data_IF_112455650816
#
_entry.id   IF_112455650816
#
_cell.length_a   1.000
_cell.length_b   1.000
_cell.length_c   1.000
_cell.angle_alpha   90.00
_cell.angle_beta   90.00
_cell.angle_gamma   90.00
#
_symmetry.space_group_name_H-M   'P 1'
#
loop_
_entity.id
_entity.type
_entity.pdbx_description
1 polymer ?
#
# COMPACT_ATOMS: atom_id res chain seq x y z
N UNK A 1 8.33 13.30 -0.63
CA UNK A 1 9.10 12.41 -1.82
C UNK A 1 8.94 11.13 -1.87
N UNK A 2 9.16 10.92 -2.90
CA UNK A 2 8.71 9.34 -3.51
C UNK A 2 9.52 8.31 -2.41
N UNK A 3 8.75 7.85 -1.22
CA UNK A 3 8.88 6.88 -0.49
C UNK A 3 9.08 5.55 -1.36
N UNK A 4 10.11 4.82 -2.01
CA UNK A 4 10.16 3.88 -2.75
C UNK A 4 10.74 2.52 -1.53
N UNK A 5 10.05 1.69 -1.86
CA UNK A 5 9.86 0.14 -0.93
C UNK A 5 11.23 -0.68 -1.62
N UNK A 6 12.65 -1.12 -0.77
CA UNK A 6 13.45 -1.76 -0.88
C UNK A 6 12.38 -3.20 -0.57
N UNK A 7 12.60 -4.03 -1.50
CA UNK A 7 12.06 -5.48 -1.60
C UNK A 7 12.78 -6.39 -1.00
N UNK A 8 14.15 -6.70 -1.42
CA UNK A 8 14.95 -7.06 -0.96
C UNK A 8 15.62 -7.54 0.65
N UNK A 9 15.67 -8.72 1.46
CA UNK A 9 16.09 -8.56 2.65
C UNK A 9 17.58 -7.80 2.64
N UNK A 10 17.73 -7.64 4.33
CA UNK A 10 19.10 -7.33 4.61
C UNK A 10 20.41 -8.18 3.97
N UNK A 11 20.49 -9.07 3.90
CA UNK A 11 21.82 -9.72 3.66
C UNK A 11 21.68 -9.69 1.96
N UNK A 12 20.54 -9.68 1.52
CA UNK A 12 21.34 -9.19 0.02
C UNK A 12 21.51 -7.58 0.00
N UNK A 13 21.32 -6.63 0.81
CA UNK A 13 21.11 -5.29 0.63
C UNK A 13 23.06 -5.30 0.91
N UNK A 14 23.75 -5.88 2.46
CA UNK A 14 24.53 -6.14 2.83
C UNK A 14 25.55 -6.46 1.22
N UNK A 15 25.16 -7.81 0.63
CA UNK A 15 26.21 -7.95 -0.42
C UNK A 15 25.94 -7.68 -1.36
N UNK A 16 25.20 -6.39 -1.88
CA UNK A 16 25.22 -5.26 -3.13
C UNK A 16 25.41 -4.07 -2.89
N UNK A 17 25.88 -3.89 -1.37
CA UNK A 17 26.38 -2.36 -1.15
C UNK A 17 25.24 -1.82 -1.17
N UNK A 18 23.74 -2.08 -0.82
CA UNK A 18 22.69 -1.04 -0.71
C UNK A 18 22.05 -1.04 0.63
N UNK A 19 22.91 -1.65 1.46
CA UNK A 19 22.17 -1.68 3.17
C UNK A 19 21.55 0.28 3.64
N UNK A 20 22.30 1.04 3.02
CA UNK A 20 21.23 2.17 3.38
C UNK A 20 20.10 2.13 2.93
N UNK A 21 19.83 1.90 1.36
CA UNK A 21 18.74 2.07 0.72
C UNK A 21 17.53 1.02 1.35
N UNK A 22 18.14 -0.14 2.29
CA UNK A 22 17.50 -1.44 2.77
C UNK A 22 16.91 -0.32 4.21
N UNK A 23 17.87 0.24 4.91
CA UNK A 23 17.60 1.25 6.09
C UNK A 23 16.58 2.00 6.27
N UNK A 24 16.71 2.94 5.02
CA UNK A 24 15.95 4.04 4.65
C UNK A 24 14.37 3.83 4.15
N UNK A 25 14.44 2.60 3.45
CA UNK A 25 12.78 2.09 3.64
C UNK A 25 12.11 0.94 4.43
N UNK A 26 13.03 0.56 5.11
CA UNK A 26 13.18 0.15 6.63
C UNK A 26 12.21 0.92 7.52
N UNK A 27 13.05 2.04 7.87
CA UNK A 27 12.53 3.13 8.61
C UNK A 27 11.33 4.03 7.94
N UNK A 28 10.81 4.41 6.80
CA UNK A 28 9.56 4.19 6.07
C UNK A 28 8.83 3.51 5.86
N UNK A 29 8.95 2.00 6.08
CA UNK A 29 7.77 1.10 6.68
C UNK A 29 7.52 1.28 8.00
N UNK A 30 7.90 1.72 9.07
CA UNK A 30 7.72 1.64 10.28
C UNK A 30 6.75 2.67 10.46
N UNK A 31 7.69 4.17 9.89
CA UNK A 31 6.59 5.42 9.81
C UNK A 31 5.60 5.03 9.28
N UNK A 32 4.96 4.58 8.13
CA UNK A 32 3.97 4.18 7.68
C UNK A 32 2.85 3.32 8.27
N UNK A 33 3.58 2.22 8.73
CA UNK A 33 2.28 1.77 9.73
C UNK A 33 2.53 2.38 11.05
N UNK A 34 2.55 3.50 11.69
CA UNK A 34 2.66 4.39 12.86
C UNK A 34 1.37 5.32 12.21
N UNK A 35 1.84 5.57 11.03
CA UNK A 35 1.11 6.53 10.53
C UNK A 35 -0.51 6.07 10.20
N UNK A 36 -0.69 4.54 9.77
CA UNK A 36 -1.65 3.88 9.58
C UNK A 36 -2.83 3.84 11.07
N UNK A 37 -1.75 3.22 12.13
CA UNK A 37 -2.42 3.40 13.52
C UNK A 37 -2.80 4.50 13.69
N UNK A 38 -1.91 5.60 13.98
CA UNK A 38 -2.63 6.91 14.21
C UNK A 38 -3.74 7.67 13.42
N UNK A 39 -3.56 7.20 12.05
CA UNK A 39 -4.64 7.99 11.18
C UNK A 39 -6.43 6.79 11.53
N UNK A 40 -6.25 5.77 11.88
CA UNK A 40 -6.86 4.88 12.40
C UNK A 40 -7.26 5.14 13.85
N UNK A 41 -6.56 5.44 14.70
CA UNK A 41 -6.74 6.20 15.93
C UNK A 41 -8.08 7.49 15.96
N UNK A 42 -7.13 8.21 14.98
CA UNK A 42 -7.82 9.57 15.17
C UNK A 42 -9.17 9.67 14.32
N UNK A 43 -9.21 8.57 13.47
CA UNK A 43 -10.34 8.67 12.86
C UNK A 43 -11.92 7.89 13.75
N UNK A 44 -11.61 7.68 14.92
CA UNK A 44 -12.73 7.37 15.73
C UNK A 44 -13.54 8.04 16.74
N UNK A 45 -14.57 8.47 15.55
CA UNK A 45 -15.53 10.06 16.20
C UNK A 45 -16.77 9.31 17.44
N UNK A 46 -16.79 8.11 17.73
CA UNK A 46 -17.77 7.45 18.31
C UNK A 46 -17.56 6.41 19.06
N UNK A 47 -17.76 5.47 20.11
CA UNK A 47 -17.73 4.44 20.50
C UNK A 47 -17.47 3.18 19.08
N UNK A 48 -16.51 3.06 18.58
CA UNK A 48 -16.26 2.45 17.33
C UNK A 48 -16.95 2.39 16.33
N UNK A 49 -17.01 3.85 15.83
CA UNK A 49 -17.44 4.44 14.37
C UNK A 49 -16.06 4.93 13.49
N UNK A 50 -15.23 4.21 13.09
CA UNK A 50 -14.31 4.47 12.24
C UNK A 50 -14.53 5.26 11.04
N UNK A 51 -13.87 6.05 10.78
CA UNK A 51 -14.05 7.32 9.14
C UNK A 51 -12.53 5.91 8.29
N UNK A 52 -12.71 5.20 8.37
CA UNK A 52 -11.13 4.98 7.54
C UNK A 52 -11.01 4.99 6.09
N UNK A 53 -12.11 5.94 4.97
CA UNK A 53 -12.35 6.42 4.28
C UNK A 53 -11.35 7.39 4.20
N UNK A 54 -11.26 8.43 5.34
CA UNK A 54 -10.49 9.77 5.37
C UNK A 54 -9.30 8.54 5.97
N UNK A 55 -9.47 8.25 6.90
CA UNK A 55 -7.74 7.51 7.21
C UNK A 55 -6.72 6.99 6.39
N UNK A 56 -7.76 6.08 5.26
CA UNK A 56 -6.57 5.39 3.98
C UNK A 56 -6.32 6.42 3.55
N UNK A 57 -6.94 7.78 2.74
CA UNK A 57 -6.57 8.30 2.13
C UNK A 57 -5.48 9.57 2.52
N UNK A 58 -5.46 9.47 3.76
CA UNK A 58 -4.58 10.52 4.14
C UNK A 58 -3.26 9.65 4.20
N UNK A 59 -2.90 7.96 4.71
CA UNK A 59 -2.05 7.68 4.38
C UNK A 59 -1.62 7.34 3.06
N UNK A 60 -2.44 7.01 2.06
CA UNK A 60 -2.13 6.70 1.05
C UNK A 60 -1.71 8.20 0.33
N UNK A 61 -1.76 9.39 0.85
CA UNK A 61 -1.15 10.38 0.12
C UNK A 61 0.07 10.54 0.24
N UNK A 62 0.43 10.48 1.74
CA UNK A 62 1.58 10.52 2.02
C UNK A 62 2.65 9.69 2.24
N UNK A 63 2.68 8.62 1.98
CA UNK A 63 3.56 7.48 1.70
C UNK A 63 3.08 6.64 0.35
N UNK A 64 2.14 7.27 -0.62
CA UNK A 64 1.76 6.30 -1.85
C UNK A 64 1.29 4.64 -1.67
N UNK A 65 0.95 4.63 -2.49
CA UNK A 65 0.06 3.14 -3.21
C UNK A 65 1.11 2.19 -2.76
N UNK A 66 2.71 1.78 -3.50
CA UNK A 66 2.98 0.82 -3.16
C UNK A 66 3.49 0.34 -1.42
N UNK A 67 3.86 1.65 -0.91
CA UNK A 67 4.49 1.58 0.84
C UNK A 67 3.54 0.93 1.12
N UNK A 68 2.28 1.84 1.13
CA UNK A 68 0.97 1.24 1.99
C UNK A 68 0.32 0.18 1.78
N UNK A 69 0.80 -0.54 0.55
CA UNK A 69 0.31 -2.22 0.06
C UNK A 69 0.71 -2.77 0.35
N UNK A 70 2.72 -2.34 0.33
CA UNK A 70 3.41 -3.71 1.30
C UNK A 70 3.26 -3.63 2.78
N UNK A 71 3.34 -2.74 3.49
CA UNK A 71 2.81 -2.64 4.85
C UNK A 71 2.11 -3.23 5.20
N UNK A 72 0.74 -3.48 4.55
CA UNK A 72 -1.10 -3.91 4.89
C UNK A 72 -0.08 -5.40 4.52
N UNK A 73 0.63 -5.66 3.33
CA UNK A 73 0.28 -7.08 3.32
C UNK A 73 1.23 -8.09 4.16
N UNK A 74 2.83 -6.99 4.82
CA UNK A 74 3.60 -7.60 5.92
C UNK A 74 2.45 -7.77 7.44
N UNK A 75 1.68 -6.57 7.25
CA UNK A 75 0.61 -7.16 8.56
C UNK A 75 -0.48 -7.87 8.47
N UNK A 76 -0.96 -8.66 7.53
CA UNK A 76 -1.62 -9.39 7.21
C UNK A 76 -0.93 -10.53 6.76
N UNK A 77 0.03 -10.80 6.80
CA UNK A 77 0.81 -12.35 7.23
C UNK A 77 0.98 -12.52 8.37
N UNK A 78 1.06 -10.99 9.28
CA UNK A 78 1.62 -11.82 10.42
C UNK A 78 -0.17 -11.98 11.20
N UNK A 79 -1.19 -11.69 10.37
CA UNK A 79 -2.24 -11.55 10.95
C UNK A 79 -2.96 -13.03 10.36
N UNK A 80 -2.39 -13.74 9.60
CA UNK A 80 -2.90 -14.18 8.87
C UNK A 80 -4.07 -15.68 9.45
N UNK A 81 -3.37 -16.19 10.44
CA UNK A 81 -3.87 -16.76 11.57
C UNK A 81 -5.28 -16.46 12.15
N UNK A 82 -5.87 -15.10 12.25
CA UNK A 82 -6.85 -14.45 12.51
C UNK A 82 -7.73 -14.74 12.31
N UNK A 83 -8.90 -15.80 12.96
CA UNK A 83 -10.46 -15.68 12.09
C UNK A 83 -11.61 -14.02 11.73
N UNK A 84 -10.42 -12.72 12.24
CA UNK A 84 -11.45 -12.07 12.08
C UNK A 84 -11.43 -11.38 10.35
N UNK A 85 -10.24 -11.44 9.87
CA UNK A 85 -9.26 -11.40 8.61
C UNK A 85 -9.97 -12.10 7.75
N UNK A 86 -11.00 -11.08 6.41
CA UNK A 86 -11.51 -11.84 5.54
C UNK A 86 -11.24 -12.87 4.66
N UNK A 87 -11.79 -13.61 3.84
CA UNK A 87 -10.78 -14.61 2.60
C UNK A 87 -10.70 -13.73 1.47
N UNK A 88 -11.04 -12.65 1.28
CA UNK A 88 -10.78 -11.50 0.48
C UNK A 88 -9.37 -11.07 0.78
N UNK A 89 -9.12 -10.33 1.71
CA UNK A 89 -7.76 -9.55 2.32
C UNK A 89 -6.87 -10.78 2.47
N UNK A 90 -7.33 -12.34 2.49
CA UNK A 90 -6.37 -13.53 2.71
C UNK A 90 -5.81 -13.56 1.65
N UNK A 91 -6.70 -13.56 0.48
CA UNK A 91 -6.42 -13.42 -0.77
C UNK A 91 -5.67 -12.92 -1.49
N UNK A 92 -5.74 -11.81 -1.29
CA UNK A 92 -5.21 -10.51 -1.96
C UNK A 92 -3.44 -9.93 -1.42
N UNK A 93 -3.61 -11.02 0.18
CA UNK A 93 -2.35 -11.02 0.42
C UNK A 93 -1.10 -12.03 -0.43
N UNK A 94 -1.88 -13.23 -0.85
CA UNK A 94 -0.94 -14.21 -1.52
C UNK A 94 -0.91 -13.61 -2.89
N UNK A 95 -1.30 -12.65 -3.31
CA UNK A 95 -0.79 -12.25 -4.76
C UNK A 95 0.47 -10.62 -4.59
N UNK A 96 0.54 -10.04 -3.19
CA UNK A 96 1.92 -9.40 -2.95
C UNK A 96 3.41 -10.22 -2.64
N UNK A 97 4.04 -10.37 -3.63
CA UNK A 97 5.40 -11.38 -3.49
C UNK A 97 6.06 -10.53 -2.29
N UNK A 98 5.95 -11.11 -0.81
CA UNK A 98 7.20 -10.97 -0.41
C UNK A 98 8.34 -11.98 -0.19
N UNK A 99 9.68 -11.07 -0.23
CA UNK A 99 10.66 -12.11 0.02
C UNK A 99 10.91 -13.32 1.21
N UNK A 100 11.06 -14.28 1.09
CA UNK A 100 11.38 -14.87 2.33
C UNK A 100 12.40 -14.71 2.75
N UNK A 101 13.74 -13.75 2.36
CA UNK A 101 14.13 -13.39 3.74
C UNK A 101 13.94 -12.19 4.36
N UNK A 102 12.85 -11.47 4.02
CA UNK A 102 11.98 -10.42 4.63
C UNK A 102 10.77 -10.79 5.52
N UNK A 103 10.61 -12.46 5.94
CA UNK A 103 9.87 -12.52 6.97
C UNK A 103 9.96 -12.60 8.05
N UNK A 104 11.14 -12.36 8.42
CA UNK A 104 12.09 -11.92 9.96
C UNK A 104 12.02 -11.04 10.38
N UNK A 105 12.19 -9.88 9.74
CA UNK A 105 11.82 -8.32 10.08
C UNK A 105 10.36 -7.73 10.11
N UNK A 106 9.40 -8.44 9.12
CA UNK A 106 8.04 -8.32 9.01
C UNK A 106 7.69 -7.61 10.53
N UNK A 107 7.49 -8.03 11.10
CA UNK A 107 7.42 -7.66 12.88
C UNK A 107 7.40 -6.60 13.45
N UNK A 108 8.36 -5.91 13.04
CA UNK A 108 9.12 -4.39 13.24
C UNK A 108 8.17 -3.35 12.43
N UNK A 109 7.42 -3.70 12.10
CA UNK A 109 6.89 -2.58 10.96
C UNK A 109 5.15 -3.11 10.79
N UNK A 110 4.82 -4.11 11.88
CA UNK A 110 3.00 -4.36 11.42
C UNK A 110 2.22 -3.52 12.38
N UNK A 111 1.24 -3.27 11.82
CA UNK A 111 0.06 -2.32 12.25
C UNK A 111 -0.28 -3.09 13.34
N UNK A 112 -0.64 -2.53 14.58
CA UNK A 112 -0.75 -2.85 16.25
C UNK A 112 -2.65 -2.36 15.91
N UNK A 113 -3.14 -2.77 15.80
CA UNK A 113 -4.70 -2.32 15.96
C UNK A 113 -5.42 -3.27 15.72
N UNK A 114 -7.03 -3.39 16.55
CA UNK A 114 -7.77 -4.49 16.55
C UNK A 114 -8.16 -5.31 14.81
N UNK A 115 -8.43 -6.45 15.20
CA UNK A 115 -8.02 -7.36 13.73
C UNK A 115 -9.11 -6.93 12.86
N UNK A 116 -10.83 -6.45 13.17
CA UNK A 116 -11.68 -6.54 13.01
C UNK A 116 -11.47 -4.57 11.91
N UNK A 117 -10.64 -3.96 12.86
CA UNK A 117 -10.36 -2.19 12.16
C UNK A 117 -9.34 -2.65 11.11
N UNK A 118 -8.59 -3.47 10.89
CA UNK A 118 -7.39 -3.84 10.06
C UNK A 118 -7.73 -3.83 8.92
N UNK A 119 -8.67 -5.18 8.69
CA UNK A 119 -9.67 -5.97 7.74
C UNK A 119 -10.80 -4.92 7.18
N UNK A 120 -11.65 -3.87 7.99
CA UNK A 120 -11.95 -2.79 7.44
C UNK A 120 -11.06 -1.99 6.49
N UNK A 121 -9.75 -1.57 7.08
CA UNK A 121 -9.06 -0.58 6.60
C UNK A 121 -8.10 -1.07 5.16
N UNK A 122 -7.78 -2.15 5.58
CA UNK A 122 -7.55 -2.87 4.08
C UNK A 122 -8.48 -2.65 2.96
N UNK A 123 -9.66 -3.58 3.42
CA UNK A 123 -10.86 -3.49 2.19
C UNK A 123 -11.23 -2.14 1.85
N UNK A 124 -10.95 -0.95 2.48
CA UNK A 124 -11.07 0.11 1.77
C UNK A 124 -9.65 0.91 1.21
N UNK A 125 -8.75 0.95 1.80
CA UNK A 125 -7.51 1.00 1.09
C UNK A 125 -7.08 0.51 -0.65
N UNK A 126 -7.43 -0.83 -0.33
CA UNK A 126 -7.71 -1.21 -1.40
C UNK A 126 -8.67 -0.95 -2.61
N UNK A 127 -10.01 -0.48 -1.88
CA UNK A 127 -11.09 -0.41 -3.00
C UNK A 127 -10.43 1.47 -3.45
N UNK A 128 -10.02 2.25 -2.75
CA UNK A 128 -9.45 3.53 -2.74
C UNK A 128 -8.34 3.91 -3.77
N UNK A 129 -7.54 2.66 -3.91
CA UNK A 129 -6.17 2.47 -5.07
C UNK A 129 -6.91 2.02 -6.33
N UNK A 130 -8.20 0.85 -6.33
CA UNK A 130 -8.43 0.65 -7.46
C UNK A 130 -9.43 1.28 -8.42
N UNK A 131 -9.85 2.18 -7.78
CA UNK A 131 -10.84 3.50 -8.60
C UNK A 131 -9.61 4.30 -9.18
N UNK A 132 -8.87 4.56 -8.30
CA UNK A 132 -7.42 5.82 -8.76
C UNK A 132 -6.71 5.15 -10.12
N UNK A 133 -6.42 3.69 -10.13
CA UNK A 133 -5.68 3.11 -11.63
C UNK A 133 -7.05 3.43 -12.63
N UNK A 134 -8.08 2.75 -12.19
CA UNK A 134 -9.25 2.96 -12.88
C UNK A 134 -9.74 3.96 -13.59
N UNK A 135 -9.74 5.43 -13.07
CA UNK A 135 -9.23 6.79 -13.22
C UNK A 135 -7.94 7.15 -14.27
N UNK A 136 -7.14 6.70 -13.72
CA UNK A 136 -5.58 7.11 -14.65
C UNK A 136 -5.79 6.74 -15.67
N UNK A 137 -6.46 5.03 -15.82
CA UNK A 137 -6.36 4.37 -17.52
C UNK A 137 -7.11 5.13 -18.29
N UNK A 138 -8.41 5.93 -17.92
CA UNK A 138 -9.51 6.31 -18.44
C UNK A 138 -8.89 7.53 -19.28
N UNK A 139 -8.08 8.47 -18.12
CA UNK A 139 -7.34 9.27 -18.90
C UNK A 139 -6.45 9.38 -20.07
N UNK A 140 -5.35 8.17 -19.50
CA UNK A 140 -4.63 8.00 -21.07
C UNK A 140 -4.95 7.12 -22.09
N UNK A 141 -6.58 6.72 -21.90
CA UNK A 141 -7.39 6.54 -22.61
C UNK A 141 -8.05 7.49 -23.89
N UNK A 142 -8.36 8.86 -23.00
CA UNK A 142 -8.55 9.98 -23.88
C UNK A 142 -7.53 10.71 -24.41
N UNK A 143 -5.96 10.73 -23.65
CA UNK A 143 -5.01 11.45 -24.21
C UNK A 143 -4.66 10.52 -25.34
N UNK A 144 -4.94 9.39 -25.85
CA UNK A 144 -4.19 8.32 -26.61
C UNK A 144 -5.20 8.65 -27.65
N UNK A 145 -6.74 8.68 -27.40
CA UNK A 145 -7.98 9.02 -28.92
C UNK A 145 -7.21 10.74 -29.40
N UNK A 146 -6.94 11.98 -28.88
CA UNK A 146 -6.70 12.72 -28.77
C UNK A 146 -5.45 13.08 -29.86
N UNK A 147 -4.35 12.56 -29.55
CA UNK A 147 -3.32 12.33 -30.00
C UNK A 147 -2.89 11.30 -31.75
N UNK A 148 -4.27 10.48 -31.52
CA UNK A 148 -4.60 9.97 -32.97
C UNK A 148 -5.29 10.52 -33.89
N UNK A 149 -6.62 11.68 -33.47
CA UNK A 149 -7.18 12.41 -33.89
C UNK A 149 -6.17 13.56 -34.87
N UNK A 150 -5.17 14.06 -33.79
CA UNK A 150 -4.37 15.11 -34.32
C UNK A 150 -3.21 14.66 -35.22
N UNK A 151 -2.84 13.32 -35.20
CA UNK A 151 -2.34 13.04 -36.32
C UNK A 151 -2.98 12.37 -37.85
N UNK A 152 -3.71 12.26 -37.83
CA UNK A 152 -5.18 12.04 -39.30
C UNK A 152 -5.30 13.64 -39.72
N UNK A 153 -5.30 14.30 -39.02
CA UNK A 153 -5.86 15.89 -39.37
C UNK A 153 -4.10 16.58 -40.20
N UNK A 154 -3.51 15.70 -39.61
CA UNK A 154 -1.61 16.13 -40.38
C UNK A 154 -1.25 15.61 -41.44
N UNK A 155 -2.08 14.30 -41.54
CA UNK A 155 -1.56 13.61 -43.19
C UNK A 155 -2.38 13.85 -43.84
N UNK A 156 -3.17 14.28 -44.08
CA UNK A 156 -4.56 15.26 -45.29
C UNK A 156 -3.80 16.68 -45.43
N UNK A 157 -2.62 16.83 -45.21
CA UNK A 157 -1.96 18.19 -45.90
C UNK A 157 -0.70 18.16 -46.62
#
# INVERSE_FOLDING_TARGET
MEHKVYAQGLEHAIATNKADLYWESHEANVSCARAIEKAIQDSNHSLYRYDLVTASKAVLAEYGEERVRWVLAATLQAAAHDGRISYENKSWLKAVPIPQDRKVDLCEYTVTTHPAVLDGFVRVARKIVAEQGNSVEAVKALIKRDKEETRVDRSDR
#
